data_IF_138327047873
#
_entry.id   IF_138327047873
#
_cell.length_a   1.000
_cell.length_b   1.000
_cell.length_c   1.000
_cell.angle_alpha   90.00
_cell.angle_beta   90.00
_cell.angle_gamma   90.00
#
_symmetry.space_group_name_H-M   'P 1'
#
loop_
_entity.id
_entity.type
_entity.pdbx_description
1 polymer ?
#
# COMPACT_ATOMS: atom_id res chain seq x y z
N UNK A 1 13.05 -13.83 16.84
CA UNK A 1 11.90 -13.07 15.97
C UNK A 1 10.65 -12.87 16.45
N UNK A 2 9.85 -12.70 16.66
CA UNK A 2 8.68 -13.30 17.45
C UNK A 2 7.50 -14.14 16.43
N UNK A 3 7.38 -15.09 17.03
CA UNK A 3 7.07 -16.05 16.28
C UNK A 3 5.96 -15.91 15.39
N UNK A 4 4.82 -15.00 16.32
CA UNK A 4 3.71 -14.47 15.22
C UNK A 4 3.93 -14.12 13.81
N UNK A 5 4.77 -13.76 14.03
CA UNK A 5 5.25 -13.51 12.23
C UNK A 5 5.77 -14.40 11.33
N UNK A 6 6.53 -15.17 11.97
CA UNK A 6 6.55 -16.34 10.86
C UNK A 6 5.92 -17.12 10.73
N UNK A 7 4.93 -17.21 12.09
CA UNK A 7 3.34 -18.16 11.65
C UNK A 7 2.31 -17.21 10.42
N UNK A 8 2.05 -16.43 10.86
CA UNK A 8 1.30 -15.28 10.00
C UNK A 8 2.10 -15.40 8.51
N UNK A 9 0.99 -16.12 7.42
CA UNK A 9 0.62 -16.28 6.12
C UNK A 9 -0.33 -14.86 5.64
N UNK A 10 -0.08 -14.29 4.41
CA UNK A 10 -1.14 -13.62 4.18
C UNK A 10 -1.15 -13.86 2.69
N UNK A 11 -2.95 -13.55 1.74
CA UNK A 11 -2.71 -13.65 0.56
C UNK A 11 -3.16 -12.51 -0.04
N UNK A 12 -2.75 -12.03 -1.16
CA UNK A 12 -3.29 -10.58 -1.59
C UNK A 12 -4.73 -11.02 -2.64
N UNK A 13 -5.69 -10.45 -2.67
CA UNK A 13 -6.83 -10.50 -3.35
C UNK A 13 -6.40 -10.45 -4.87
N UNK A 14 -7.02 -11.24 -5.91
CA UNK A 14 -6.70 -11.16 -7.32
C UNK A 14 -6.85 -9.75 -7.59
N UNK A 15 -7.73 -8.85 -7.15
CA UNK A 15 -8.09 -7.64 -7.89
C UNK A 15 -7.02 -6.47 -7.75
N UNK A 16 -5.98 -6.62 -7.08
CA UNK A 16 -4.51 -5.62 -6.98
C UNK A 16 -3.92 -5.90 -8.11
N UNK A 17 -3.12 -5.06 -8.63
CA UNK A 17 -2.22 -4.66 -9.99
C UNK A 17 -1.22 -5.15 -9.48
N UNK A 18 0.08 -6.18 -10.37
CA UNK A 18 1.28 -6.35 -10.01
C UNK A 18 2.04 -5.61 -9.39
N UNK A 19 1.99 -3.98 -9.52
CA UNK A 19 3.13 -3.25 -9.53
C UNK A 19 2.69 -3.25 -7.43
N UNK A 20 1.22 -3.11 -7.43
CA UNK A 20 1.12 -3.19 -5.52
C UNK A 20 1.20 -4.16 -5.19
N UNK A 21 0.69 -5.55 -5.92
CA UNK A 21 1.57 -6.60 -4.87
C UNK A 21 2.72 -6.92 -5.41
N UNK A 22 3.79 -6.35 -5.77
CA UNK A 22 5.24 -6.44 -5.65
C UNK A 22 5.43 -5.29 -4.68
N UNK A 23 5.17 -4.22 -4.12
CA UNK A 23 5.29 -3.24 -2.93
C UNK A 23 4.90 -4.13 -2.11
N UNK A 24 3.82 -4.57 -1.39
CA UNK A 24 3.12 -5.01 -0.47
C UNK A 24 3.88 -6.34 0.09
N UNK A 25 4.71 -7.07 -0.74
CA UNK A 25 5.31 -8.22 -0.71
C UNK A 25 6.88 -7.85 -0.23
N UNK A 26 7.58 -6.67 -0.62
CA UNK A 26 8.79 -5.99 -0.55
C UNK A 26 8.09 -5.41 1.48
N UNK A 27 7.39 -4.70 1.42
CA UNK A 27 6.90 -4.60 2.62
C UNK A 27 6.65 -5.43 3.71
N UNK A 28 5.79 -6.40 3.50
CA UNK A 28 5.43 -7.73 4.61
C UNK A 28 6.26 -8.64 4.78
N UNK A 29 7.49 -8.08 4.14
CA UNK A 29 8.65 -9.06 4.33
C UNK A 29 8.65 -10.06 5.67
N UNK A 30 9.29 -10.98 5.95
CA UNK A 30 9.06 -11.81 7.11
C UNK A 30 10.80 -11.45 7.50
N UNK A 31 11.62 -10.92 6.79
CA UNK A 31 13.33 -10.97 6.94
C UNK A 31 13.06 -9.68 7.15
N UNK A 32 13.15 -8.77 8.57
CA UNK A 32 13.83 -7.35 8.70
C UNK A 32 14.58 -6.83 7.71
N UNK A 33 15.52 -7.63 7.74
CA UNK A 33 16.88 -7.21 6.53
C UNK A 33 16.68 -6.61 5.19
N UNK A 34 15.57 -8.01 4.76
CA UNK A 34 15.14 -7.47 3.25
C UNK A 34 13.91 -7.49 2.94
N UNK A 35 13.38 -6.84 4.29
CA UNK A 35 12.37 -5.30 3.97
C UNK A 35 12.81 -4.38 3.16
N UNK A 36 11.92 -3.51 2.44
CA UNK A 36 11.45 -2.34 1.69
C UNK A 36 12.42 -1.33 3.34
N UNK A 37 13.41 -0.75 3.65
CA UNK A 37 14.25 0.09 4.87
C UNK A 37 14.16 1.45 3.70
N UNK A 38 14.14 1.65 2.69
CA UNK A 38 14.93 3.17 2.53
C UNK A 38 12.87 3.55 1.78
N UNK A 39 12.75 4.89 2.10
CA UNK A 39 11.89 5.66 1.45
C UNK A 39 12.36 6.02 0.12
N UNK A 40 13.52 6.05 0.00
CA UNK A 40 14.14 6.21 -1.42
C UNK A 40 13.76 5.09 -2.61
N UNK A 41 14.05 4.17 -1.79
CA UNK A 41 13.71 3.04 -3.00
C UNK A 41 12.23 2.61 -3.18
N UNK A 42 11.82 3.25 -2.00
CA UNK A 42 10.02 2.80 -2.04
C UNK A 42 9.28 4.11 -3.14
N UNK A 43 9.99 5.09 -3.07
CA UNK A 43 9.73 6.12 -4.37
C UNK A 43 9.76 6.03 -5.65
N UNK A 44 10.94 4.91 -6.11
CA UNK A 44 11.57 3.98 -7.09
C UNK A 44 10.44 3.19 -7.94
N UNK A 45 9.85 2.60 -6.88
CA UNK A 45 8.77 1.37 -7.34
C UNK A 45 8.25 1.83 -8.23
N UNK A 46 7.94 0.78 -9.11
CA UNK A 46 6.62 1.01 -10.39
C UNK A 46 5.32 1.26 -10.07
N UNK A 47 4.99 1.06 -8.83
CA UNK A 47 3.47 1.22 -8.09
C UNK A 47 3.36 2.62 -7.98
N UNK A 48 4.51 3.63 -7.25
CA UNK A 48 4.59 4.94 -7.54
C UNK A 48 5.04 6.00 -8.80
N UNK A 49 5.25 5.50 -9.49
CA UNK A 49 5.63 5.91 -10.72
C UNK A 49 5.02 6.88 -11.32
N UNK A 50 3.45 7.34 -11.34
CA UNK A 50 2.44 8.62 -11.57
C UNK A 50 2.51 9.46 -10.28
N UNK A 51 2.94 8.70 -9.11
CA UNK A 51 3.02 9.90 -7.98
C UNK A 51 4.24 10.61 -7.87
N UNK A 52 4.19 12.12 -8.31
CA UNK A 52 4.73 13.18 -7.92
C UNK A 52 5.20 13.44 -6.49
N UNK A 53 6.18 12.93 -5.72
CA UNK A 53 6.23 13.21 -4.51
C UNK A 53 6.54 14.38 -3.42
N UNK A 54 7.53 15.45 -4.24
CA UNK A 54 6.94 16.94 -4.04
C UNK A 54 6.16 17.08 -4.12
N UNK A 55 5.24 17.22 -5.10
CA UNK A 55 3.63 17.62 -5.17
C UNK A 55 3.09 17.47 -4.21
N UNK A 56 3.37 16.42 -3.53
CA UNK A 56 2.47 15.88 -2.42
C UNK A 56 2.86 16.05 -0.94
N UNK A 57 4.11 16.53 -0.95
CA UNK A 57 4.69 17.54 0.13
C UNK A 57 4.11 18.28 0.46
N UNK A 58 4.28 19.00 -0.82
CA UNK A 58 4.04 20.80 -0.70
C UNK A 58 2.19 20.36 -1.27
N UNK A 59 1.63 19.73 -0.78
CA UNK A 59 -0.05 19.93 -0.71
C UNK A 59 -0.50 20.21 -2.49
N UNK A 60 0.01 20.34 -3.34
CA UNK A 60 -0.22 20.76 -4.76
C UNK A 60 -0.84 19.40 -5.60
N UNK A 61 -0.92 18.32 -4.90
CA UNK A 61 -1.04 17.07 -5.57
C UNK A 61 -2.92 17.06 -5.69
N UNK A 62 -3.18 17.11 -6.64
CA UNK A 62 -4.68 16.89 -6.88
C UNK A 62 -5.01 15.65 -6.65
N UNK A 63 -5.79 15.71 -4.90
CA UNK A 63 -6.34 14.51 -4.50
C UNK A 63 -7.93 14.14 -5.41
N UNK A 64 -7.34 12.89 -5.57
CA UNK A 64 -8.96 12.86 -6.30
C UNK A 64 -10.14 12.43 -5.23
N UNK A 65 -10.92 13.54 -5.05
CA UNK A 65 -11.86 13.04 -4.11
C UNK A 65 -12.85 11.90 -4.51
N UNK A 66 -12.48 11.46 -3.28
CA UNK A 66 -13.41 9.53 -3.20
C UNK A 66 -14.27 8.83 -4.38
N UNK A 67 -13.55 7.72 -4.72
CA UNK A 67 -14.59 7.14 -4.88
C UNK A 67 -15.90 6.83 -3.79
N UNK A 68 -16.97 6.79 -3.97
CA UNK A 68 -17.82 6.59 -3.41
C UNK A 68 -18.04 5.80 -2.26
N UNK A 69 -17.68 5.92 -0.69
CA UNK A 69 -17.75 5.01 0.71
C UNK A 69 -19.27 4.14 0.52
N UNK A 70 -18.84 3.20 0.24
CA UNK A 70 -20.55 2.66 0.55
C UNK A 70 -21.44 3.24 1.15
N UNK A 71 -22.39 3.40 0.85
CA UNK A 71 -23.44 4.12 1.76
C UNK A 71 -24.01 3.28 2.76
N UNK A 72 -23.50 2.84 3.93
CA UNK A 72 -24.47 2.08 5.00
C UNK A 72 -25.49 2.36 5.01
N UNK A 73 -26.49 1.61 4.39
CA UNK A 73 -27.79 1.67 4.09
C UNK A 73 -28.33 1.39 5.60
N UNK A 74 -28.81 2.69 6.44
CA UNK A 74 -29.57 2.77 7.67
C UNK A 74 -31.24 2.51 6.97
N UNK A 75 -31.90 1.81 6.81
CA UNK A 75 -32.77 1.10 6.59
C UNK A 75 -33.16 0.51 7.61
N UNK A 76 -34.54 0.42 8.35
CA UNK A 76 -34.96 -0.21 9.22
C UNK A 76 -34.62 0.11 10.59
N UNK A 77 -35.26 0.67 11.54
CA UNK A 77 -36.49 0.50 12.52
C UNK A 77 -37.27 1.56 12.60
#
# INVERSE_FOLDING_TARGET
MKQLVAETSYELPKGFSDPARKVVRKLLCKLPQKRLQSLHQLKWEPFFREVNFDDVLHKRARLKKDQPSLKRDRSRR
#
